data_IF_702589671226
#
_entry.id   IF_702589671226
#
_cell.length_a   1.000
_cell.length_b   1.000
_cell.length_c   1.000
_cell.angle_alpha   90.00
_cell.angle_beta   90.00
_cell.angle_gamma   90.00
#
_symmetry.space_group_name_H-M   'P 1'
#
loop_
_entity.id
_entity.type
_entity.pdbx_description
1 polymer ?
#
# COMPACT_ATOMS: atom_id res chain seq x y z
N UNK A 1 -6.49 -14.52 3.47
CA UNK A 1 -6.84 -13.58 4.13
C UNK A 1 -8.13 -13.59 4.74
N UNK A 2 -8.34 -13.66 6.25
CA UNK A 2 -9.79 -13.49 6.50
C UNK A 2 -10.23 -11.98 5.90
N UNK A 3 -11.15 -12.03 5.47
CA UNK A 3 -12.42 -10.93 5.41
C UNK A 3 -12.03 -9.69 6.32
N UNK A 4 -11.69 -10.31 7.71
CA UNK A 4 -11.33 -9.29 9.39
C UNK A 4 -10.05 -8.47 8.99
N UNK A 5 -9.16 -9.33 8.52
CA UNK A 5 -8.37 -8.15 8.42
C UNK A 5 -7.90 -6.58 7.36
N UNK A 6 -8.85 -6.84 6.80
CA UNK A 6 -9.19 -5.22 5.42
C UNK A 6 -10.39 -4.66 6.88
N UNK A 7 -11.42 -5.37 7.18
CA UNK A 7 -11.79 -4.23 7.51
C UNK A 7 -11.60 -4.19 9.09
N UNK A 8 -10.66 -4.82 9.90
CA UNK A 8 -9.82 -3.77 11.26
C UNK A 8 -9.04 -2.72 10.59
N UNK A 9 -8.32 -2.55 9.44
CA UNK A 9 -7.58 -2.16 9.69
C UNK A 9 -8.57 -0.85 8.57
N UNK A 10 -9.05 -1.25 7.93
CA UNK A 10 -10.01 0.55 7.50
C UNK A 10 -10.72 1.19 9.08
N UNK A 11 -11.03 0.05 10.01
CA UNK A 11 -11.71 0.48 11.44
C UNK A 11 -10.38 1.37 11.94
N UNK A 12 -9.36 1.24 12.16
CA UNK A 12 -8.15 1.48 12.72
C UNK A 12 -7.53 3.12 11.87
N UNK A 13 -7.35 2.95 10.76
CA UNK A 13 -7.39 4.14 10.01
C UNK A 13 -8.35 5.19 10.03
N UNK A 14 -9.53 4.94 10.29
CA UNK A 14 -10.71 5.53 10.43
C UNK A 14 -10.33 6.60 11.67
N UNK A 15 -9.47 6.11 12.62
CA UNK A 15 -9.41 6.82 13.95
C UNK A 15 -7.80 8.06 13.34
N UNK A 16 -7.77 7.93 12.28
CA UNK A 16 -6.45 8.94 11.83
C UNK A 16 -5.11 8.85 12.22
N UNK A 17 -4.54 7.32 12.61
CA UNK A 17 -3.04 7.32 13.15
C UNK A 17 -2.05 8.70 11.79
N UNK A 18 -1.36 8.67 12.96
CA UNK A 18 -0.43 10.30 12.71
C UNK A 18 0.56 8.89 12.08
N UNK A 19 0.77 7.80 12.52
CA UNK A 19 1.88 6.82 12.55
C UNK A 19 1.36 5.40 12.10
N UNK A 20 2.04 4.38 11.02
CA UNK A 20 2.30 2.97 11.86
C UNK A 20 3.35 2.62 12.62
N UNK A 21 2.77 1.78 13.47
CA UNK A 21 4.35 1.13 13.87
C UNK A 21 4.08 -0.14 13.17
N UNK A 22 3.06 -0.93 13.33
CA UNK A 22 3.19 -2.84 12.92
C UNK A 22 2.99 -2.54 11.13
N UNK A 23 4.10 -3.48 11.48
CA UNK A 23 4.93 -4.05 10.12
C UNK A 23 3.47 -4.35 9.22
N UNK A 24 2.80 -5.69 9.68
CA UNK A 24 2.36 -5.80 8.04
C UNK A 24 0.89 -4.57 8.11
N UNK A 25 0.59 -3.36 9.14
CA UNK A 25 -0.29 -2.75 8.35
C UNK A 25 0.37 -1.73 7.66
N UNK A 26 1.28 -1.43 7.76
CA UNK A 26 2.41 -0.60 6.65
C UNK A 26 2.40 -1.21 5.73
N UNK A 27 3.29 -2.46 5.64
CA UNK A 27 3.34 -3.11 4.65
C UNK A 27 1.75 -3.33 3.53
N UNK A 28 0.54 -3.90 4.41
CA UNK A 28 -0.80 -3.69 3.49
C UNK A 28 -0.70 -2.18 2.83
N UNK A 29 -0.82 -1.41 4.10
CA UNK A 29 -1.10 -0.04 3.10
C UNK A 29 -0.68 0.46 1.87
N UNK A 30 0.69 -0.01 1.92
CA UNK A 30 1.75 0.46 0.94
C UNK A 30 1.57 -0.32 -0.43
N UNK A 31 1.19 -1.68 -0.28
CA UNK A 31 0.99 -2.65 -1.38
C UNK A 31 -0.57 -2.17 -1.79
N UNK A 32 -1.33 -1.98 -0.61
CA UNK A 32 -3.05 -1.78 -1.29
C UNK A 32 -3.09 -0.40 -2.20
N UNK A 33 -2.23 0.93 -1.41
CA UNK A 33 -1.74 1.98 -2.28
C UNK A 33 -1.25 1.74 -3.19
N UNK A 34 -0.24 1.61 -3.53
CA UNK A 34 0.68 0.95 -5.31
C UNK A 34 -0.27 0.61 -6.27
N UNK A 35 -1.27 -0.39 -5.76
CA UNK A 35 -1.92 -1.47 -6.30
C UNK A 35 -3.29 -0.07 -7.05
N UNK A 36 -3.50 0.44 -5.80
CA UNK A 36 -4.57 1.31 -6.22
C UNK A 36 -4.41 2.95 -7.45
N UNK A 37 -2.24 3.05 -7.17
CA UNK A 37 -2.53 4.17 -8.22
C UNK A 37 -1.99 3.38 -9.46
N UNK A 38 -2.02 1.76 -9.70
CA UNK A 38 -1.65 1.23 -10.55
C UNK A 38 -3.23 0.83 -11.29
N UNK A 39 -3.90 0.60 -10.92
CA UNK A 39 -5.46 0.11 -11.18
C UNK A 39 -6.10 1.42 -11.79
N UNK A 40 -6.08 2.66 -10.88
CA UNK A 40 -6.91 3.38 -11.51
C UNK A 40 -6.26 4.48 -12.65
N UNK A 41 -4.68 4.35 -12.91
CA UNK A 41 -4.08 5.17 -14.34
C UNK A 41 -3.78 3.89 -15.59
N UNK A 42 -3.29 2.24 -15.02
CA UNK A 42 -3.52 1.55 -15.95
C UNK A 42 -3.47 0.25 -15.49
N UNK A 43 -4.47 0.00 -15.47
CA UNK A 43 -4.88 -1.79 -14.53
C UNK A 43 -3.99 -2.69 -15.47
N UNK A 44 -3.39 -3.08 -16.67
CA UNK A 44 -2.66 -3.93 -17.47
C UNK A 44 -1.29 -3.70 -17.24
N UNK A 45 -1.08 -2.59 -16.22
CA UNK A 45 0.31 -2.46 -15.38
C UNK A 45 0.80 -3.32 -14.19
N UNK A 46 -0.69 -3.63 -13.34
CA UNK A 46 -0.62 -4.75 -12.38
C UNK A 46 0.67 -5.33 -11.84
N UNK A 47 0.96 -5.76 -13.27
CA UNK A 47 2.49 -6.73 -13.14
C UNK A 47 3.39 -6.63 -12.45
N UNK A 48 3.83 -5.20 -11.94
CA UNK A 48 4.83 -3.82 -11.25
C UNK A 48 4.64 -4.64 -9.58
N UNK A 49 3.16 -4.84 -8.98
CA UNK A 49 2.98 -5.50 -7.99
C UNK A 49 4.37 -6.48 -7.61
N UNK A 50 4.16 -7.39 -8.68
CA UNK A 50 5.52 -8.75 -8.56
C UNK A 50 6.90 -8.08 -7.99
N UNK A 51 7.18 -6.93 -8.21
CA UNK A 51 8.60 -6.32 -7.43
C UNK A 51 8.64 -6.22 -5.65
N UNK A 52 7.33 -6.24 -5.64
CA UNK A 52 7.06 -6.13 -3.78
C UNK A 52 8.02 -7.94 -3.06
N UNK A 53 7.70 -8.82 -3.98
CA UNK A 53 7.98 -9.88 -4.00
C UNK A 53 9.57 -10.24 -3.53
N UNK A 54 10.69 -9.84 -4.00
CA UNK A 54 11.23 -9.55 -4.37
C UNK A 54 12.52 -8.53 -2.98
N UNK A 55 11.19 -7.78 -2.32
CA UNK A 55 12.57 -7.30 -0.92
C UNK A 55 12.59 -8.26 -0.06
N UNK A 56 14.06 -7.86 0.93
CA UNK A 56 13.84 -8.24 1.89
C UNK A 56 14.02 -7.63 3.18
N UNK A 57 13.94 -5.87 2.53
CA UNK A 57 14.02 -4.95 3.75
C UNK A 57 12.62 -3.84 3.51
N UNK A 58 12.18 -3.59 4.35
CA UNK A 58 11.17 -2.50 4.30
C UNK A 58 11.63 -1.56 3.50
N UNK A 59 12.91 -0.81 3.43
CA UNK A 59 13.43 0.00 2.52
C UNK A 59 13.54 -0.12 1.04
N UNK A 60 13.71 -1.15 0.76
CA UNK A 60 13.10 -1.62 -0.78
C UNK A 60 11.99 -1.63 -1.25
N UNK A 61 10.86 -2.11 0.05
CA UNK A 61 9.46 -1.99 -0.32
C UNK A 61 9.19 -0.33 -0.88
N UNK A 62 9.78 0.33 0.34
CA UNK A 62 9.41 1.89 -0.09
C UNK A 62 9.60 2.18 -1.69
N UNK A 63 11.07 1.90 -1.84
CA UNK A 63 11.82 1.88 -2.76
C UNK A 63 10.76 1.63 -4.27
N UNK A 64 9.76 0.17 -4.22
CA UNK A 64 9.16 0.13 -5.52
C UNK A 64 7.92 1.08 -4.92
N UNK A 65 7.21 1.27 -4.04
CA UNK A 65 6.44 2.24 -3.90
C UNK A 65 6.88 3.48 -4.46
N UNK A 66 7.62 3.99 -3.84
CA UNK A 66 8.18 5.57 -4.76
C UNK A 66 8.49 5.05 -6.70
N UNK A 67 8.92 4.28 -6.59
CA UNK A 67 8.79 3.96 -7.92
C UNK A 67 7.22 3.76 -9.15
N UNK A 68 6.40 3.20 -8.30
CA UNK A 68 5.50 2.94 -8.67
C UNK A 68 4.54 4.59 -8.86
N UNK A 69 4.71 5.16 -7.89
CA UNK A 69 3.84 6.20 -7.33
C UNK A 69 4.79 7.62 -8.57
N UNK A 70 5.78 7.37 -8.68
CA UNK A 70 6.41 8.18 -10.01
C UNK A 70 6.24 8.09 -11.21
N UNK A 71 5.69 6.73 -11.04
CA UNK A 71 5.43 6.23 -12.70
C UNK A 71 3.96 6.26 -13.22
N UNK A 72 3.05 6.42 -12.25
CA UNK A 72 2.29 6.20 -12.03
C UNK A 72 1.13 7.12 -11.87
N UNK A 73 1.66 7.35 -10.10
CA UNK A 73 0.81 8.51 -9.71
C UNK A 73 0.69 10.22 -10.56
N UNK A 74 1.42 10.08 -11.54
CA UNK A 74 1.31 11.41 -12.33
C UNK A 74 -0.13 11.83 -13.36
N UNK A 75 0.33 11.60 -14.51
CA UNK A 75 -1.17 11.36 -15.61
C UNK A 75 -1.86 10.98 -15.45
N UNK A 76 -2.32 9.91 -15.00
CA UNK A 76 -3.69 9.10 -15.00
C UNK A 76 -4.11 8.87 -13.73
N UNK A 77 -3.77 9.53 -12.88
CA UNK A 77 -4.21 9.05 -11.31
C UNK A 77 -5.06 10.09 -10.86
N UNK A 78 -6.28 10.02 -10.88
CA UNK A 78 -7.70 10.89 -10.39
C UNK A 78 -7.36 11.29 -8.97
N UNK A 79 -7.14 10.39 -8.03
CA UNK A 79 -7.09 10.83 -6.65
C UNK A 79 -5.46 11.01 -5.90
N UNK A 80 -5.13 10.96 -7.16
CA UNK A 80 -3.45 12.58 -6.53
C UNK A 80 -3.93 13.63 -5.72
N UNK A 81 -4.48 14.12 -5.71
CA UNK A 81 -5.24 15.61 -5.11
C UNK A 81 -6.26 15.39 -3.96
N UNK A 82 -6.64 13.62 -3.41
CA UNK A 82 -7.44 13.52 -2.51
C UNK A 82 -6.57 13.37 -1.19
N UNK A 83 -7.22 14.28 0.06
CA UNK A 83 -6.58 14.01 1.17
C UNK A 83 -6.60 12.68 1.82
N UNK A 84 -7.35 11.75 1.21
CA UNK A 84 -7.25 10.38 1.21
C UNK A 84 -6.26 9.82 1.00
N UNK A 85 -5.75 9.87 -0.43
CA UNK A 85 -4.72 9.54 -1.12
C UNK A 85 -3.09 9.89 0.08
N UNK A 86 -3.11 11.93 0.05
CA UNK A 86 -2.50 12.54 0.43
C UNK A 86 -1.77 11.82 2.01
N UNK A 87 -3.16 11.05 2.80
CA UNK A 87 -2.54 10.93 4.60
C UNK A 87 -2.83 9.26 3.60
N UNK A 88 -2.52 8.27 3.23
CA UNK A 88 -2.09 6.84 3.09
C UNK A 88 -0.95 7.32 2.51
N UNK A 89 -0.21 8.11 1.98
CA UNK A 89 1.16 8.51 1.47
C UNK A 89 1.72 8.74 2.63
N UNK A 90 1.11 9.99 3.24
CA UNK A 90 1.92 9.96 4.84
C UNK A 90 2.45 9.14 5.64
N UNK A 91 1.54 7.76 5.77
CA UNK A 91 1.60 6.77 6.44
C UNK A 91 2.55 5.86 6.01
N UNK A 92 2.60 5.71 4.89
CA UNK A 92 3.89 5.12 4.09
C UNK A 92 5.06 5.67 4.36
N UNK A 93 5.13 7.04 4.36
CA UNK A 93 6.11 7.82 4.34
C UNK A 93 6.91 7.39 6.10
N UNK A 94 8.41 7.27 6.22
CA UNK A 94 9.07 7.20 7.14
C UNK A 94 8.55 6.02 8.25
N UNK A 95 8.64 4.83 7.29
CA UNK A 95 9.00 3.84 8.25
C UNK A 95 10.06 3.29 8.55
N UNK A 96 10.49 2.58 9.70
CA UNK A 96 11.86 2.69 10.33
C UNK A 96 12.71 0.66 9.32
N UNK A 97 13.50 0.93 8.52
CA UNK A 97 14.36 -0.15 8.28
C UNK A 97 14.44 -1.17 8.90
N UNK A 98 13.43 -2.10 8.73
CA UNK A 98 13.43 -3.25 9.09
C UNK A 98 13.91 -4.93 7.48
N UNK A 99 14.58 -5.59 8.68
CA UNK A 99 14.25 -6.97 7.63
C UNK A 99 12.74 -7.49 7.54
N UNK A 100 12.94 -8.05 6.17
CA UNK A 100 11.16 -9.11 6.15
C UNK A 100 11.74 -10.77 6.36
N UNK A 101 10.70 -11.10 7.11
CA UNK A 101 10.91 -12.41 6.89
C UNK A 101 9.80 -13.19 6.07
N UNK A 102 10.01 -14.78 5.87
CA UNK A 102 9.08 -15.28 5.21
C UNK A 102 7.67 -15.05 5.18
N UNK A 103 7.25 -14.95 7.04
CA UNK A 103 6.06 -14.34 7.77
C UNK A 103 5.30 -13.34 6.42
N UNK A 104 6.43 -12.06 6.43
CA UNK A 104 5.96 -11.07 5.64
C UNK A 104 6.18 -11.50 3.93
N UNK A 105 6.40 -11.75 3.08
CA UNK A 105 6.69 -12.74 2.28
C UNK A 105 5.84 -13.15 2.13
N UNK A 106 5.03 -14.36 2.89
CA UNK A 106 3.55 -14.55 2.67
C UNK A 106 2.57 -13.52 3.08
N UNK A 107 2.91 -12.45 3.30
CA UNK A 107 1.35 -11.54 3.42
C UNK A 107 1.46 -9.93 2.67
N UNK A 108 2.86 -10.09 1.87
CA UNK A 108 2.85 -9.08 1.12
C UNK A 108 2.47 -10.02 -0.48
N UNK A 109 2.44 -11.37 -0.74
CA UNK A 109 2.00 -12.29 -1.98
C UNK A 109 0.40 -12.39 -1.87
N UNK A 110 -0.31 -12.42 -0.19
CA UNK A 110 -1.83 -12.29 0.03
C UNK A 110 -2.37 -11.02 -0.20
N UNK A 111 -1.53 -9.93 0.10
CA UNK A 111 -1.80 -8.17 -0.12
C UNK A 111 -2.08 -7.96 -1.26
N UNK A 112 -1.14 -8.34 -2.42
CA UNK A 112 -1.12 -8.11 -3.89
C UNK A 112 -2.50 -8.46 -4.63
N UNK A 113 -3.10 -9.56 -3.84
CA UNK A 113 -4.66 -9.79 -4.30
C UNK A 113 -5.66 -9.96 -3.99
N UNK A 114 -5.91 -8.64 -3.21
CA UNK A 114 -6.79 -8.36 -2.34
C UNK A 114 -7.45 -7.05 -3.24
N UNK A 115 -8.83 -7.09 -4.07
CA UNK A 115 -9.30 -6.65 -4.75
C UNK A 115 -10.39 -5.90 -3.92
N UNK A 116 -10.15 -4.86 -3.16
CA UNK A 116 -10.45 -4.11 -2.04
C UNK A 116 -9.06 -2.61 -1.86
N UNK A 117 -9.64 -1.35 -2.33
CA UNK A 117 -8.59 -0.21 -2.09
C UNK A 117 -9.25 0.20 -0.71
N UNK A 118 -7.89 0.56 0.25
CA UNK A 118 -8.42 1.36 1.27
C UNK A 118 -8.24 2.93 0.84
N UNK A 119 -9.02 3.10 -0.37
CA UNK A 119 -9.48 4.75 -0.63
C UNK A 119 -10.92 4.92 -0.41
N UNK A 120 -11.08 5.15 1.26
CA UNK A 120 -12.27 5.49 2.06
C UNK A 120 -13.38 5.66 1.32
N UNK A 121 -14.67 4.39 0.93
CA UNK A 121 -15.59 4.84 0.17
C UNK A 121 -16.29 5.16 2.03
N UNK A 122 -16.24 6.55 2.25
CA UNK A 122 -17.63 6.90 2.75
C UNK A 122 -16.91 8.69 3.06
N UNK A 123 -17.42 9.89 1.90
CA UNK A 123 -18.58 10.27 2.85
C UNK A 123 -19.64 9.87 2.69
#
# INVERSE_FOLDING_TARGET
MEPDYFEKLTIELNRHPHHIIDLNQWLFVTINTAKSIIDNSDKSQLIYLKNFFSCTQTSEVQQVFDTIQGKFGDKYFSEKNSSNYQYLCSLVANFPTTSLTDVEHELISSFVKIDKYLLYENL
#
